data_IF_941561727234
#
_entry.id   IF_941561727234
#
_cell.length_a   1.000
_cell.length_b   1.000
_cell.length_c   1.000
_cell.angle_alpha   90.00
_cell.angle_beta   90.00
_cell.angle_gamma   90.00
#
_symmetry.space_group_name_H-M   'P 1'
#
loop_
_entity.id
_entity.type
_entity.pdbx_description
1 polymer ?
#
# COMPACT_ATOMS: atom_id res chain seq x y z
N UNK A 1 -24.27 9.12 12.96
CA UNK A 1 -23.50 8.23 12.38
C UNK A 1 -22.54 7.80 13.06
N UNK A 2 -21.82 6.58 13.89
CA UNK A 2 -20.68 6.25 14.37
C UNK A 2 -19.41 6.48 13.33
N UNK A 3 -18.26 6.54 14.08
CA UNK A 3 -16.77 7.14 13.28
C UNK A 3 -17.05 5.65 12.54
N UNK A 4 -16.93 4.27 12.67
CA UNK A 4 -16.95 3.54 12.06
C UNK A 4 -17.38 3.54 10.56
N UNK A 5 -18.93 3.95 10.88
CA UNK A 5 -19.73 3.94 9.45
C UNK A 5 -19.17 4.57 8.38
N UNK A 6 -18.42 6.00 9.38
CA UNK A 6 -17.94 7.47 8.33
C UNK A 6 -16.85 6.79 7.63
N UNK A 7 -16.06 5.91 8.21
CA UNK A 7 -14.66 5.59 7.72
C UNK A 7 -15.33 4.67 6.86
N UNK A 8 -15.76 3.36 6.71
CA UNK A 8 -16.77 2.98 6.13
C UNK A 8 -17.05 3.25 4.48
N UNK A 9 -17.56 4.34 4.50
CA UNK A 9 -18.44 4.90 3.51
C UNK A 9 -17.24 5.74 2.40
N UNK A 10 -16.63 6.02 3.89
CA UNK A 10 -15.00 7.21 2.70
C UNK A 10 -14.47 5.92 1.82
N UNK A 11 -13.87 4.63 2.36
CA UNK A 11 -13.61 4.05 1.10
C UNK A 11 -14.23 3.61 0.47
N UNK A 12 -15.59 3.42 0.13
CA UNK A 12 -16.45 2.54 -1.15
C UNK A 12 -16.47 3.88 -1.71
N UNK A 13 -16.81 5.35 -1.12
CA UNK A 13 -17.51 6.11 -1.95
C UNK A 13 -16.76 6.89 -3.55
N UNK A 14 -17.75 6.87 -4.29
CA UNK A 14 -17.46 7.40 -5.36
C UNK A 14 -17.00 6.31 -6.38
N UNK A 15 -17.30 4.95 -6.74
CA UNK A 15 -16.46 4.09 -7.12
C UNK A 15 -15.23 3.57 -6.89
N UNK A 16 -14.43 4.20 -5.79
CA UNK A 16 -13.04 4.06 -5.20
C UNK A 16 -13.31 2.39 -4.61
N UNK A 17 -12.29 2.07 -4.59
CA UNK A 17 -11.91 0.41 -4.47
C UNK A 17 -11.11 0.81 -3.01
N UNK A 18 -10.32 -0.84 -3.24
CA UNK A 18 -9.52 -1.20 -2.17
C UNK A 18 -8.03 -1.80 -2.71
N UNK A 19 -6.96 -1.18 -2.08
CA UNK A 19 -5.58 -1.64 -2.77
C UNK A 19 -4.81 -2.46 -1.75
N UNK A 20 -5.22 -3.92 -1.73
CA UNK A 20 -4.50 -4.57 -0.83
C UNK A 20 -2.87 -4.96 -1.29
N UNK A 21 -2.11 -4.30 -0.45
CA UNK A 21 -1.08 -4.62 -0.51
C UNK A 21 0.18 -4.71 0.60
N UNK A 22 -1.02 -6.19 1.48
CA UNK A 22 -0.57 -6.45 2.34
C UNK A 22 0.05 -8.03 2.76
N UNK A 23 0.25 -8.18 1.50
CA UNK A 23 2.02 -9.28 1.08
C UNK A 23 2.94 -9.49 2.12
N UNK A 24 2.57 -10.79 2.98
CA UNK A 24 3.60 -11.06 4.17
C UNK A 24 4.95 -10.93 3.58
N UNK A 25 6.46 -10.57 4.16
CA UNK A 25 7.49 -11.05 3.53
C UNK A 25 8.05 -12.39 3.12
N UNK A 26 7.05 -13.34 3.04
CA UNK A 26 7.04 -14.92 2.57
C UNK A 26 6.48 -14.55 0.90
N UNK A 27 4.99 -13.57 1.11
CA UNK A 27 4.59 -13.68 -0.43
C UNK A 27 5.54 -13.03 -1.16
N UNK A 28 5.82 -11.55 -0.42
CA UNK A 28 6.55 -10.63 -1.14
C UNK A 28 7.80 -11.28 -2.05
N UNK A 29 8.90 -12.40 -1.48
CA UNK A 29 9.78 -12.85 -1.32
C UNK A 29 9.20 -13.88 -3.09
N UNK A 30 8.33 -14.70 -3.35
CA UNK A 30 7.78 -14.97 -4.26
C UNK A 30 7.69 -14.46 -5.52
N UNK A 31 6.79 -13.12 -5.05
CA UNK A 31 6.92 -12.37 -5.97
C UNK A 31 8.20 -11.33 -7.02
N UNK A 32 8.79 -10.97 -5.56
CA UNK A 32 10.21 -10.63 -6.78
C UNK A 32 10.72 -11.09 -6.93
N UNK A 33 11.08 -12.20 -6.31
CA UNK A 33 12.22 -13.39 -6.95
C UNK A 33 11.51 -14.27 -8.73
N UNK A 34 10.25 -14.22 -8.61
CA UNK A 34 9.46 -14.47 -10.14
C UNK A 34 9.84 -13.50 -11.06
N UNK A 35 10.54 -12.34 -11.05
CA UNK A 35 10.91 -11.15 -11.41
C UNK A 35 12.49 -11.05 -11.33
N UNK A 36 12.95 -11.86 -10.71
CA UNK A 36 14.30 -11.60 -10.84
C UNK A 36 15.59 -10.88 -10.09
N UNK A 37 14.07 -10.28 -8.99
CA UNK A 37 14.45 -8.91 -8.13
C UNK A 37 14.82 -9.71 -6.73
N UNK A 38 15.94 -9.29 -6.38
CA UNK A 38 16.38 -9.78 -4.66
C UNK A 38 15.78 -9.10 -3.75
N UNK A 39 14.51 -9.82 -2.51
CA UNK A 39 13.73 -9.53 -1.93
C UNK A 39 14.10 -8.56 0.04
N UNK A 40 15.12 -7.84 -0.51
CA UNK A 40 15.49 -7.05 0.39
C UNK A 40 13.95 -5.95 1.28
N UNK A 41 14.47 -5.36 2.00
CA UNK A 41 13.58 -4.45 2.38
C UNK A 41 13.11 -3.34 1.63
N UNK A 42 14.20 -2.76 1.33
CA UNK A 42 14.27 -1.80 0.29
C UNK A 42 13.66 -2.32 -0.89
N UNK A 43 13.79 -3.26 -1.50
CA UNK A 43 12.85 -3.21 -2.36
C UNK A 43 11.90 -3.74 -2.40
N UNK A 44 11.28 -4.34 -1.91
CA UNK A 44 9.74 -4.84 -1.12
C UNK A 44 9.02 -3.37 -0.86
N UNK A 45 9.68 -2.30 -0.05
CA UNK A 45 9.39 -0.53 -0.62
C UNK A 45 9.45 -0.16 -1.72
N UNK A 46 10.10 -0.03 -2.34
CA UNK A 46 10.36 0.49 -3.57
C UNK A 46 9.47 0.12 -4.61
N UNK A 47 8.76 -0.96 -4.08
CA UNK A 47 7.50 -1.69 -5.14
C UNK A 47 6.02 -1.19 -4.50
N UNK A 48 5.92 -1.04 -3.26
CA UNK A 48 4.88 -0.74 -3.10
C UNK A 48 4.67 1.24 -3.13
N UNK A 49 5.84 1.68 -2.92
CA UNK A 49 6.26 3.19 -3.29
C UNK A 49 5.55 3.52 -4.81
N UNK A 50 6.06 2.50 -5.31
CA UNK A 50 5.53 2.14 -7.06
C UNK A 50 3.98 2.75 -7.20
N UNK A 51 3.48 1.50 -6.24
CA UNK A 51 2.02 1.34 -6.63
C UNK A 51 1.19 2.99 -6.27
N UNK A 52 1.74 3.63 -5.00
CA UNK A 52 1.00 4.53 -3.93
C UNK A 52 1.67 5.76 -5.21
N UNK A 53 2.41 5.85 -6.21
CA UNK A 53 2.93 7.22 -6.47
C UNK A 53 2.22 7.34 -8.15
N UNK A 54 1.12 6.35 -8.45
CA UNK A 54 0.53 6.56 -9.42
C UNK A 54 -0.68 7.54 -9.03
N UNK A 55 -0.37 8.15 -10.28
CA UNK A 55 -1.84 9.59 -10.43
C UNK A 55 -2.77 8.88 -10.12
N UNK A 56 -3.55 8.14 -10.55
CA UNK A 56 -4.68 7.74 -10.54
C UNK A 56 -5.10 7.18 -8.93
N UNK A 57 -4.14 6.87 -8.03
CA UNK A 57 -4.37 6.61 -6.60
C UNK A 57 -5.43 7.25 -6.05
N UNK A 58 -5.47 8.70 -5.82
CA UNK A 58 -6.33 9.39 -5.69
C UNK A 58 -7.95 9.60 -5.92
N UNK A 59 -7.82 8.92 -6.89
CA UNK A 59 -9.33 8.82 -7.61
C UNK A 59 -10.03 7.41 -7.73
N UNK A 60 -9.44 6.75 -7.84
CA UNK A 60 -9.30 4.89 -7.61
C UNK A 60 -9.34 4.48 -6.81
N UNK A 61 -8.50 4.73 -5.39
CA UNK A 61 -8.67 4.08 -4.51
C UNK A 61 -8.98 4.91 -3.30
N UNK A 62 -9.70 4.27 -1.93
CA UNK A 62 -10.39 4.39 -0.94
C UNK A 62 -9.67 4.05 -0.05
N UNK A 63 -8.90 3.19 0.11
CA UNK A 63 -8.34 2.38 1.25
C UNK A 63 -7.35 1.98 0.96
N UNK A 64 -6.40 1.73 1.49
CA UNK A 64 -5.34 0.69 0.88
C UNK A 64 -4.95 -0.49 2.53
N UNK A 65 -4.55 -1.78 2.25
CA UNK A 65 -3.75 -2.48 2.89
C UNK A 65 -2.54 -2.52 3.09
N UNK A 66 -2.05 -2.83 4.23
CA UNK A 66 -0.88 -2.56 4.47
C UNK A 66 -0.39 -3.58 5.20
N UNK A 67 1.01 -4.14 5.14
CA UNK A 67 1.71 -5.47 5.85
C UNK A 67 2.43 -4.29 7.27
N UNK A 68 2.69 -4.95 8.25
CA UNK A 68 3.68 -4.60 9.54
C UNK A 68 4.77 -3.81 9.11
N UNK A 69 5.65 -4.69 8.30
CA UNK A 69 6.50 -4.23 7.51
C UNK A 69 6.29 -2.68 7.12
N UNK A 70 5.68 -2.78 6.36
CA UNK A 70 5.28 -1.74 5.07
C UNK A 70 5.06 -0.09 6.27
N UNK A 71 3.70 -0.75 7.33
CA UNK A 71 3.35 0.75 8.19
C UNK A 71 4.08 1.17 8.93
N UNK A 72 5.20 0.61 8.99
CA UNK A 72 6.49 1.16 10.02
C UNK A 72 7.32 2.05 9.05
N UNK A 73 7.43 1.31 7.76
CA UNK A 73 8.67 2.19 6.93
C UNK A 73 8.49 3.87 6.52
N UNK A 74 9.32 4.08 6.51
CA UNK A 74 9.33 5.64 6.15
C UNK A 74 10.17 5.53 4.16
N UNK A 75 9.57 6.55 3.65
CA UNK A 75 9.37 6.52 2.24
C UNK A 75 10.80 7.31 1.70
N UNK A 76 10.97 6.88 0.46
CA UNK A 76 12.37 8.05 0.09
C UNK A 76 12.29 8.94 -0.20
N UNK A 77 11.00 9.57 0.02
CA UNK A 77 10.60 11.80 0.27
C UNK A 77 10.50 11.90 1.54
N UNK A 78 10.74 10.71 2.54
CA UNK A 78 10.64 10.77 4.09
C UNK A 78 9.74 11.04 4.86
N UNK A 79 8.61 10.60 4.05
CA UNK A 79 7.58 10.72 4.56
C UNK A 79 7.28 8.96 5.36
N UNK A 80 6.50 8.99 6.34
CA UNK A 80 5.59 7.41 7.16
C UNK A 80 4.86 7.04 5.54
N UNK A 81 4.68 5.96 5.64
CA UNK A 81 4.01 5.04 4.50
C UNK A 81 2.21 5.71 4.56
N UNK A 82 1.78 5.69 5.57
CA UNK A 82 0.46 6.49 6.04
C UNK A 82 0.07 8.14 5.27
N UNK A 83 0.86 8.54 5.17
CA UNK A 83 1.05 9.56 5.19
C UNK A 83 1.18 10.20 3.90
N UNK A 84 1.94 9.15 2.49
CA UNK A 84 2.26 9.06 1.41
C UNK A 84 0.85 9.60 0.09
#
# INVERSE_FOLDING_TARGET
MSELNKIALKIISNGKGILATDESTGTMTKRLESVQVPSTSENRLSFRETLFSSSSMKNCIGGVILYDETIKQVSKSKKNIPEL
#
